data_IF_540620466006
#
_entry.id   IF_540620466006
#
_cell.length_a   1.000
_cell.length_b   1.000
_cell.length_c   1.000
_cell.angle_alpha   90.00
_cell.angle_beta   90.00
_cell.angle_gamma   90.00
#
_symmetry.space_group_name_H-M   'P 1'
#
loop_
_entity.id
_entity.type
_entity.pdbx_description
1 polymer ?
#
# COMPACT_ATOMS: atom_id res chain seq x y z
N UNK A 1 -2.61 41.71 28.14
CA UNK A 1 -1.70 40.78 29.59
C UNK A 1 -2.85 39.93 30.18
N UNK A 2 -3.70 38.57 29.67
CA UNK A 2 -4.31 37.45 30.68
C UNK A 2 -3.58 36.51 31.46
N UNK A 3 -3.69 35.91 32.39
CA UNK A 3 -2.82 34.83 33.45
C UNK A 3 -3.92 34.43 33.04
N UNK A 4 -3.53 32.64 32.87
CA UNK A 4 -4.25 31.80 34.39
C UNK A 4 -5.21 30.95 33.39
N UNK A 5 -4.90 29.89 33.59
CA UNK A 5 -5.35 28.47 32.87
C UNK A 5 -6.37 28.08 34.14
N UNK A 6 -7.49 26.93 34.29
CA UNK A 6 -7.30 25.60 34.24
C UNK A 6 -9.01 25.34 34.08
N UNK A 7 -9.36 24.99 33.12
CA UNK A 7 -10.69 24.07 32.76
C UNK A 7 -9.90 22.57 33.33
N UNK A 8 -10.11 22.37 34.30
CA UNK A 8 -10.08 20.52 34.48
C UNK A 8 -11.13 19.75 33.21
N UNK A 9 -10.05 18.99 32.80
CA UNK A 9 -10.20 18.21 31.40
C UNK A 9 -10.84 17.28 32.03
N UNK A 10 -12.19 16.35 32.16
CA UNK A 10 -12.88 15.71 32.79
C UNK A 10 -12.34 14.30 31.85
N UNK A 11 -11.12 13.14 32.34
CA UNK A 11 -10.53 12.24 31.21
C UNK A 11 -11.31 11.16 30.58
N UNK A 12 -12.84 10.92 30.66
CA UNK A 12 -13.88 10.09 29.79
C UNK A 12 -14.15 10.64 28.83
N UNK A 13 -14.48 11.98 28.95
CA UNK A 13 -15.45 13.14 27.73
C UNK A 13 -14.98 12.35 26.55
N UNK A 14 -13.80 12.47 26.14
CA UNK A 14 -13.05 12.43 24.98
C UNK A 14 -12.66 11.50 24.24
N UNK A 15 -12.67 10.02 25.28
CA UNK A 15 -12.66 8.60 24.63
C UNK A 15 -13.60 8.47 23.39
N UNK A 16 -15.06 8.87 23.44
CA UNK A 16 -15.53 8.34 21.98
C UNK A 16 -15.21 9.06 21.20
N UNK A 17 -14.59 10.32 21.36
CA UNK A 17 -14.72 10.60 20.29
C UNK A 17 -13.86 10.60 19.18
N UNK A 18 -12.62 10.06 20.17
CA UNK A 18 -10.91 9.08 19.72
C UNK A 18 -11.52 7.94 19.33
N UNK A 19 -12.65 7.37 19.73
CA UNK A 19 -13.01 6.03 19.00
C UNK A 19 -13.96 6.01 17.87
N UNK A 20 -14.49 6.97 17.54
CA UNK A 20 -15.13 7.67 16.54
C UNK A 20 -14.25 7.91 15.37
N UNK A 21 -13.28 8.81 15.77
CA UNK A 21 -12.24 8.38 14.85
C UNK A 21 -11.30 7.63 14.02
N UNK A 22 -10.61 6.49 15.15
CA UNK A 22 -10.37 5.55 15.04
C UNK A 22 -10.72 4.30 13.87
N UNK A 23 -12.65 4.87 14.25
CA UNK A 23 -13.38 3.89 13.18
C UNK A 23 -13.61 4.63 11.79
N UNK A 24 -13.43 5.84 11.78
CA UNK A 24 -13.22 6.46 10.17
C UNK A 24 -12.14 6.61 9.80
N UNK A 25 -10.70 6.13 10.64
CA UNK A 25 -9.63 6.30 10.01
C UNK A 25 -8.86 4.65 9.75
N UNK A 26 -9.94 3.81 10.24
CA UNK A 26 -10.05 2.33 9.34
C UNK A 26 -10.54 2.45 8.06
N UNK A 27 -11.90 2.88 7.68
CA UNK A 27 -12.34 3.28 6.74
C UNK A 27 -11.38 4.05 5.55
N UNK A 28 -10.60 4.78 6.21
CA UNK A 28 -10.18 5.65 5.69
C UNK A 28 -8.28 4.83 4.95
N UNK A 29 -8.12 4.01 5.68
CA UNK A 29 -6.81 3.17 5.21
C UNK A 29 -6.96 2.24 4.72
N UNK A 30 -8.11 1.66 4.84
CA UNK A 30 -8.89 0.42 3.53
C UNK A 30 -8.94 0.93 2.37
N UNK A 31 -9.61 2.35 2.36
CA UNK A 31 -9.66 3.16 0.98
C UNK A 31 -8.18 3.51 0.13
N UNK A 32 -7.62 4.03 1.36
CA UNK A 32 -6.05 3.85 0.48
C UNK A 32 -5.54 2.55 0.04
N UNK A 33 -5.37 2.08 1.08
CA UNK A 33 -4.81 0.49 0.10
C UNK A 33 -5.36 -0.14 -1.10
N UNK A 34 -6.88 0.05 -1.20
CA UNK A 34 -7.12 -0.40 -2.36
C UNK A 34 -7.20 0.32 -3.40
N UNK A 35 -6.62 2.22 -2.94
CA UNK A 35 -6.29 2.72 -4.34
C UNK A 35 -4.92 2.57 -4.28
N UNK A 36 -4.21 2.40 -3.69
CA UNK A 36 -2.59 1.83 -3.62
C UNK A 36 -2.60 0.34 -4.73
N UNK A 37 -3.10 0.04 -4.25
CA UNK A 37 -3.56 -1.89 -4.73
C UNK A 37 -3.66 -1.64 -6.27
N UNK A 38 -4.47 -0.95 -6.14
CA UNK A 38 -5.33 -0.86 -7.77
C UNK A 38 -4.77 -0.03 -8.67
N UNK A 39 -4.02 1.28 -8.23
CA UNK A 39 -3.04 2.02 -9.08
C UNK A 39 -1.78 0.70 -9.45
N UNK A 40 -1.30 -0.17 -8.42
CA UNK A 40 -0.35 -0.57 -8.62
C UNK A 40 -0.94 -1.94 -9.51
N UNK A 41 -1.80 -2.41 -9.95
CA UNK A 41 -2.56 -3.46 -10.63
C UNK A 41 -3.21 -2.78 -12.04
N UNK A 42 -3.31 -1.68 -11.95
CA UNK A 42 -3.58 -0.59 -13.44
C UNK A 42 -1.99 -0.59 -14.20
N UNK A 43 -0.60 -0.36 -13.61
CA UNK A 43 0.25 -0.10 -13.75
C UNK A 43 0.90 -1.68 -14.01
N UNK A 44 0.62 -2.37 -13.66
CA UNK A 44 1.37 -4.20 -13.96
C UNK A 44 -0.02 -4.45 -14.92
N UNK A 45 -1.24 -3.99 -15.41
CA UNK A 45 -1.98 -4.66 -16.25
C UNK A 45 -1.44 -3.83 -17.60
N UNK A 46 -1.15 -2.53 -17.59
CA UNK A 46 -1.15 -1.57 -18.35
C UNK A 46 0.34 -1.66 -18.97
N UNK A 47 1.07 -1.95 -18.06
CA UNK A 47 2.83 -2.15 -18.01
C UNK A 47 3.08 -3.85 -18.66
N UNK A 48 1.64 -4.70 -18.14
CA UNK A 48 2.50 -6.00 -19.01
C UNK A 48 2.29 -5.83 -20.31
N UNK A 49 0.86 -5.28 -20.58
CA UNK A 49 0.48 -5.20 -22.03
C UNK A 49 1.51 -4.62 -23.40
N UNK A 50 1.86 -3.45 -22.39
CA UNK A 50 2.84 -2.79 -23.19
C UNK A 50 4.53 -3.29 -23.25
N UNK A 51 4.90 -4.23 -21.66
CA UNK A 51 6.20 -4.86 -21.84
C UNK A 51 6.06 -6.03 -22.40
N UNK A 52 4.83 -6.73 -22.61
CA UNK A 52 4.79 -7.26 -23.27
C UNK A 52 5.16 -7.69 -25.25
N UNK A 53 4.95 -6.65 -25.67
CA UNK A 53 4.92 -6.02 -26.93
C UNK A 53 6.33 -5.58 -27.07
N UNK A 54 6.72 -4.74 -26.00
CA UNK A 54 8.21 -4.57 -26.02
C UNK A 54 9.11 -5.57 -25.52
N UNK A 55 8.72 -6.74 -25.08
CA UNK A 55 9.80 -7.84 -24.51
C UNK A 55 9.81 -8.69 -25.34
N UNK A 56 9.07 -8.23 -26.60
CA UNK A 56 9.43 -9.39 -28.07
C UNK A 56 10.70 -8.77 -28.76
N UNK A 57 11.04 -7.99 -28.56
CA UNK A 57 12.28 -7.08 -29.17
C UNK A 57 13.07 -6.29 -28.04
N UNK A 58 13.10 -6.96 -26.87
CA UNK A 58 14.05 -6.53 -25.61
C UNK A 58 15.49 -7.56 -25.23
N UNK A 59 16.35 -7.13 -25.80
CA UNK A 59 17.70 -8.20 -25.56
C UNK A 59 17.94 -8.75 -24.04
N UNK A 60 17.44 -7.74 -23.18
CA UNK A 60 18.06 -8.25 -22.11
C UNK A 60 16.14 -9.20 -21.23
N UNK A 61 14.97 -9.27 -22.22
CA UNK A 61 14.06 -10.06 -21.90
C UNK A 61 14.22 -11.69 -21.21
N UNK A 62 14.95 -12.53 -21.83
CA UNK A 62 15.37 -13.69 -21.74
C UNK A 62 16.24 -13.39 -20.59
N UNK A 63 17.14 -13.14 -20.01
CA UNK A 63 18.04 -12.93 -18.88
C UNK A 63 17.23 -12.39 -17.83
N UNK A 64 16.32 -11.85 -17.53
CA UNK A 64 14.93 -11.86 -17.05
C UNK A 64 14.74 -13.13 -16.64
N UNK A 65 14.05 -13.31 -17.80
CA UNK A 65 13.14 -14.79 -17.89
C UNK A 65 13.62 -16.01 -17.16
N UNK A 66 15.15 -16.10 -17.29
CA UNK A 66 15.69 -17.35 -17.70
C UNK A 66 16.42 -16.71 -15.40
N UNK A 67 16.26 -15.49 -14.83
CA UNK A 67 16.44 -15.74 -13.64
C UNK A 67 15.52 -15.65 -12.66
N UNK A 68 14.39 -15.64 -13.31
CA UNK A 68 12.76 -15.64 -12.52
C UNK A 68 12.71 -17.07 -12.34
N UNK A 69 12.92 -18.14 -13.50
CA UNK A 69 12.78 -18.83 -14.01
C UNK A 69 13.90 -20.14 -12.71
N UNK A 70 15.15 -19.40 -12.65
CA UNK A 70 15.68 -20.16 -11.70
C UNK A 70 15.42 -19.51 -10.26
N UNK A 71 14.94 -18.61 -10.03
CA UNK A 71 14.06 -18.29 -8.98
C UNK A 71 13.04 -19.30 -8.16
N UNK A 72 12.43 -19.64 -9.62
CA UNK A 72 11.82 -20.36 -9.13
C UNK A 72 11.85 -21.83 -9.39
N UNK A 73 13.12 -22.12 -9.44
CA UNK A 73 13.72 -23.62 -9.20
C UNK A 73 14.44 -23.66 -8.07
N UNK A 74 14.41 -22.55 -7.08
CA UNK A 74 15.22 -22.32 -5.71
C UNK A 74 14.11 -23.58 -4.93
N UNK A 75 14.31 -24.18 -4.29
CA UNK A 75 13.32 -25.43 -4.08
C UNK A 75 13.31 -24.13 -2.31
N UNK A 76 12.17 -23.85 -2.03
CA UNK A 76 11.53 -23.42 -1.38
C UNK A 76 12.06 -23.68 -0.50
N UNK A 77 12.68 -23.40 0.58
CA UNK A 77 13.76 -23.78 1.98
C UNK A 77 12.39 -23.23 3.15
N UNK A 78 11.30 -23.12 3.57
CA UNK A 78 10.47 -23.21 4.17
C UNK A 78 9.12 -24.12 4.02
#
# INVERSE_FOLDING_TARGET
>A
MPRGRHVALDPPAWMPMLALTDMARLRGSRRMRLRLSTAAGQVAITGRWRIFRLARYWPWAHDITTALDRLAQLPNSG
#
